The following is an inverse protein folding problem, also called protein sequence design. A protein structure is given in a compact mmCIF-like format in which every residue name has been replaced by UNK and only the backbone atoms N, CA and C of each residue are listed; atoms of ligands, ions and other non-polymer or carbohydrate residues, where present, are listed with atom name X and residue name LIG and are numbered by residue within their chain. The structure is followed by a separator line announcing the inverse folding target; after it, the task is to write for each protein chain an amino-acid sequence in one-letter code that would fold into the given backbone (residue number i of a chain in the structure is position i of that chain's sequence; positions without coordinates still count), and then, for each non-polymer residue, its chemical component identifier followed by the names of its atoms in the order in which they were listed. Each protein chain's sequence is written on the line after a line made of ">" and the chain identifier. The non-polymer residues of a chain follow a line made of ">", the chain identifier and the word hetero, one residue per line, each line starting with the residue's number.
data_IF_878774669839
#
_entry.id   IF_878774669839
#
_cell.length_a   1.000
_cell.length_b   1.000
_cell.length_c   1.000
_cell.angle_alpha   90.00
_cell.angle_beta   90.00
_cell.angle_gamma   90.00
#
_symmetry.space_group_name_H-M   'P 1'
#
loop_
_entity.id
_entity.type
_entity.pdbx_description
1 polymer ?
#
# COMPACT_ATOMS: atom_id res chain seq x y z
N UNK A 1 4.05 -19.53 2.09
CA UNK A 1 5.03 -18.85 1.29
C UNK A 1 5.02 -17.55 2.07
N UNK A 2 6.21 -17.74 2.87
CA UNK A 2 6.35 -16.54 4.06
C UNK A 2 7.09 -15.03 2.46
N UNK A 3 6.19 -14.19 2.72
CA UNK A 3 6.02 -13.02 1.66
C UNK A 3 7.08 -12.26 2.10
N UNK A 4 8.80 -12.26 1.53
CA UNK A 4 9.90 -11.80 2.30
C UNK A 4 9.66 -9.56 2.39
N UNK A 5 8.62 -9.11 1.52
CA UNK A 5 8.37 -8.24 1.71
C UNK A 5 7.55 -7.85 2.63
N UNK A 6 6.69 -8.81 3.08
CA UNK A 6 5.92 -8.73 4.89
C UNK A 6 7.16 -8.44 5.64
N UNK A 7 8.37 -9.69 5.72
CA UNK A 7 9.40 -9.73 6.66
C UNK A 7 10.12 -8.60 7.10
N UNK A 8 10.42 -8.17 5.76
CA UNK A 8 11.10 -6.92 5.75
C UNK A 8 10.16 -5.47 6.19
N UNK A 9 8.99 -5.65 6.21
CA UNK A 9 8.39 -4.24 6.71
C UNK A 9 7.95 -4.39 8.23
N UNK A 10 7.93 -5.52 8.26
CA UNK A 10 7.69 -5.82 9.99
C UNK A 10 8.90 -5.58 10.78
N UNK A 11 10.16 -5.96 10.11
CA UNK A 11 11.55 -6.05 10.57
C UNK A 11 11.87 -4.02 10.62
N UNK A 12 11.60 -3.62 9.84
CA UNK A 12 11.72 -1.94 9.36
C UNK A 12 10.87 -1.17 10.93
N UNK A 13 9.43 -1.73 10.51
CA UNK A 13 8.44 -1.35 11.75
C UNK A 13 9.25 -1.07 12.92
N UNK A 14 9.46 -2.23 13.59
CA UNK A 14 10.22 -3.12 14.82
C UNK A 14 11.20 -2.35 15.37
N UNK A 15 12.15 -1.65 14.22
CA UNK A 15 13.29 -0.75 14.60
C UNK A 15 12.93 0.93 15.03
N UNK A 16 11.57 1.20 14.59
CA UNK A 16 11.25 2.13 14.55
C UNK A 16 10.68 2.84 15.39
N UNK A 17 9.80 1.74 16.17
CA UNK A 17 8.90 1.56 17.41
C UNK A 17 8.70 0.87 18.55
N UNK A 18 9.34 1.86 19.23
CA UNK A 18 8.87 1.13 21.26
C UNK A 18 7.39 0.85 21.50
N UNK A 19 6.38 1.23 21.15
CA UNK A 19 5.15 0.85 21.64
C UNK A 19 4.76 0.00 20.11
N UNK A 20 3.93 -1.05 21.46
CA UNK A 20 2.63 -2.55 20.34
C UNK A 20 1.82 -1.57 19.51
N UNK A 21 1.11 -0.19 20.17
CA UNK A 21 0.23 -0.05 18.50
C UNK A 21 0.65 1.15 18.00
N UNK A 22 1.43 1.56 17.79
CA UNK A 22 2.39 1.89 16.98
C UNK A 22 3.02 0.95 15.60
N UNK A 23 3.42 0.12 16.40
CA UNK A 23 3.51 -1.35 15.50
C UNK A 23 2.56 -1.82 14.80
N UNK A 24 1.37 -1.70 15.38
CA UNK A 24 -0.09 -2.59 14.33
C UNK A 24 -0.49 -1.80 13.92
N UNK A 25 -0.79 -0.15 14.24
CA UNK A 25 -0.76 0.91 13.33
C UNK A 25 -0.21 1.10 12.26
N UNK A 26 1.39 1.00 12.04
CA UNK A 26 2.26 0.61 10.99
C UNK A 26 2.00 -0.68 10.21
N UNK A 27 1.88 -1.52 10.50
CA UNK A 27 1.82 -2.76 9.57
C UNK A 27 0.21 -2.66 9.18
N UNK A 28 -0.82 -1.78 9.84
CA UNK A 28 -1.99 -1.56 9.18
C UNK A 28 -2.08 -0.62 8.29
N UNK A 29 -1.55 0.40 7.84
CA UNK A 29 -0.96 1.34 7.14
C UNK A 29 -0.39 0.56 5.99
N UNK A 30 0.34 0.09 5.88
CA UNK A 30 1.11 -0.17 4.86
C UNK A 30 0.50 -1.70 4.01
N UNK A 31 -0.38 -2.59 4.80
CA UNK A 31 -1.30 -3.38 4.58
C UNK A 31 -1.92 -2.77 3.60
N UNK A 32 -2.69 -2.29 4.03
CA UNK A 32 -3.92 -1.23 3.42
C UNK A 32 -3.55 -0.18 2.14
N UNK A 33 -2.53 0.13 2.26
CA UNK A 33 -1.55 1.29 1.24
C UNK A 33 -0.96 -0.29 -0.02
N UNK A 34 -0.42 -1.14 0.49
CA UNK A 34 -0.64 -2.00 -0.40
C UNK A 34 -1.56 -3.45 -1.01
N UNK A 35 -2.61 -2.93 -0.31
CA UNK A 35 -3.85 -3.49 -0.50
C UNK A 35 -4.63 -2.70 -1.66
N UNK A 36 -4.70 -1.12 -1.31
CA UNK A 36 -4.87 -0.19 -2.51
C UNK A 36 -4.19 -0.34 -3.67
N UNK A 37 -2.46 -0.66 -3.72
CA UNK A 37 -1.85 -0.38 -4.87
C UNK A 37 -2.15 -1.78 -5.96
N UNK A 38 -2.52 -2.88 -5.32
CA UNK A 38 -3.03 -4.24 -6.06
C UNK A 38 -4.26 -3.74 -6.65
N UNK A 39 -4.79 -3.19 -6.00
CA UNK A 39 -6.68 -3.42 -6.58
C UNK A 39 -6.85 -2.84 -7.85
N UNK A 40 -5.38 -1.11 -7.54
CA UNK A 40 -5.38 -0.45 -8.75
C UNK A 40 -4.57 -0.95 -9.61
N UNK A 41 -3.57 -1.53 -9.60
CA UNK A 41 -3.26 -3.02 -10.64
C UNK A 41 -4.06 -3.46 -11.65
N UNK A 42 -4.71 -4.19 -10.10
CA UNK A 42 -6.04 -4.96 -11.10
C UNK A 42 -7.09 -4.43 -11.92
N UNK A 43 -7.31 -3.42 -10.95
CA UNK A 43 -8.11 -2.17 -11.98
C UNK A 43 -7.72 -1.83 -13.21
N UNK A 44 -6.55 -1.30 -13.18
CA UNK A 44 -6.22 -0.49 -14.71
C UNK A 44 -5.45 -1.68 -15.44
N UNK A 45 -5.13 -3.04 -15.15
CA UNK A 45 -4.48 -4.22 -15.89
C UNK A 45 -3.22 -4.18 -16.06
N UNK A 46 -2.67 -2.99 -15.50
CA UNK A 46 -1.08 -2.99 -15.37
C UNK A 46 -0.50 -1.88 -13.95
N UNK A 47 0.93 -2.62 -13.78
CA UNK A 47 1.88 -1.98 -13.05
C UNK A 47 1.81 -0.66 -12.87
N UNK A 48 2.26 0.15 -11.65
CA UNK A 48 2.72 1.93 -11.78
C UNK A 48 3.71 1.38 -12.62
N UNK A 49 4.42 2.64 -13.44
CA UNK A 49 5.14 2.87 -14.32
C UNK A 49 5.38 1.41 -15.25
N UNK A 50 4.87 0.87 -15.28
CA UNK A 50 4.42 -0.44 -16.02
C UNK A 50 4.39 0.55 -17.70
N UNK A 51 4.62 1.25 -18.54
CA UNK A 51 4.31 1.39 -19.96
C UNK A 51 4.29 0.20 -20.42
N UNK A 52 4.62 -0.72 -20.80
CA UNK A 52 4.70 -2.14 -21.42
C UNK A 52 3.28 -2.91 -21.23
N UNK A 53 2.81 -2.71 -20.20
CA UNK A 53 2.11 -3.55 -19.91
C UNK A 53 0.66 -2.61 -19.55
N UNK A 54 0.59 -1.75 -19.45
CA UNK A 54 -0.56 -0.29 -19.73
C UNK A 54 -0.88 -0.46 -21.79
N UNK A 55 0.33 -0.16 -22.35
CA UNK A 55 -0.09 -0.29 -23.99
C UNK A 55 -0.78 -1.74 -23.91
N UNK A 56 -0.10 -2.80 -23.79
CA UNK A 56 -0.77 -4.20 -24.12
C UNK A 56 -2.26 -3.97 -23.66
N UNK A 57 -2.54 -3.92 -22.07
CA UNK A 57 -3.77 -3.49 -21.33
C UNK A 57 -4.51 -3.05 -22.94
N UNK A 58 -4.49 -1.75 -23.61
CA UNK A 58 -5.07 -0.67 -24.28
C UNK A 58 -5.49 -0.21 -23.78
N UNK A 59 -5.47 0.18 -22.20
CA UNK A 59 -6.27 0.34 -21.31
C UNK A 59 -5.68 2.66 -21.67
N UNK A 60 -7.14 3.22 -22.19
CA UNK A 60 -6.88 5.06 -22.14
C UNK A 60 -6.61 5.80 -20.81
N UNK A 61 -7.36 4.75 -19.70
CA UNK A 61 -6.76 5.39 -18.08
C UNK A 61 -5.71 5.77 -17.86
N UNK A 62 -5.12 6.44 -17.00
CA UNK A 62 -3.95 6.73 -16.25
C UNK A 62 -3.84 6.74 -15.17
N UNK A 63 -2.94 6.53 -14.26
CA UNK A 63 -2.86 6.67 -12.68
C UNK A 63 -2.80 8.16 -12.89
N UNK A 64 -3.27 8.50 -11.44
CA UNK A 64 -3.24 10.33 -11.70
C UNK A 64 -2.66 10.57 -10.44
N UNK A 65 -1.70 10.13 -9.65
CA UNK A 65 -1.07 10.38 -8.31
C UNK A 65 -1.82 9.85 -7.39
N UNK A 66 -1.99 10.36 -5.89
CA UNK A 66 -2.72 9.99 -5.12
C UNK A 66 -2.75 10.94 -4.19
N UNK A 67 -3.99 10.45 -3.24
CA UNK A 67 -4.15 11.60 -2.15
C UNK A 67 -4.67 10.78 -0.82
N UNK A 68 -4.08 11.55 0.32
CA UNK A 68 -3.99 11.25 1.36
C UNK A 68 -5.19 11.08 2.63
N UNK A 69 -5.93 10.38 3.09
CA UNK A 69 -6.67 9.84 4.05
C UNK A 69 -6.41 9.21 5.05
N UNK A 70 -6.65 10.09 6.52
CA UNK A 70 -6.86 8.98 7.46
C UNK A 70 -8.46 8.76 7.82
N UNK A 71 -8.20 7.06 8.22
CA UNK A 71 -9.02 6.61 8.29
C UNK A 71 -8.86 6.04 10.08
N UNK A 72 -9.58 5.73 10.99
CA UNK A 72 -9.86 5.78 12.18
C UNK A 72 -9.98 3.75 12.48
N UNK A 73 -9.07 3.82 13.24
CA UNK A 73 -8.83 2.38 13.89
C UNK A 73 -9.03 2.23 15.27
N UNK A 74 -9.14 0.58 15.56
CA UNK A 74 -9.22 -0.02 16.66
C UNK A 74 -7.69 0.68 17.27
N UNK A 75 -6.74 0.68 16.70
CA UNK A 75 -5.21 1.29 17.21
C UNK A 75 -5.02 2.57 16.98
N UNK A 76 -6.59 3.56 16.75
CA UNK A 76 -6.00 4.82 16.55
C UNK A 76 -5.80 5.28 15.08
N UNK A 77 -6.21 6.68 14.90
CA UNK A 77 -5.91 7.03 13.41
C UNK A 77 -4.79 6.69 12.50
N UNK A 78 -5.40 6.15 11.21
CA UNK A 78 -4.01 5.70 10.32
C UNK A 78 -3.97 6.07 9.05
N UNK A 79 -2.82 7.31 8.44
CA UNK A 79 -2.96 7.96 7.26
C UNK A 79 -2.72 6.58 6.07
N UNK A 80 -3.12 7.05 5.16
CA UNK A 80 -3.04 6.17 3.98
C UNK A 80 -3.03 6.80 2.74
N UNK A 81 -2.33 6.59 1.69
CA UNK A 81 -2.39 6.97 0.02
C UNK A 81 -3.20 6.15 -0.92
N UNK A 82 -4.74 7.13 -1.63
CA UNK A 82 -4.88 6.23 -1.72
C UNK A 82 -4.99 6.43 -3.37
N UNK A 83 -4.47 5.41 -4.26
CA UNK A 83 -4.29 5.69 -5.65
C UNK A 83 -5.02 6.10 -6.98
#
# INVERSE_FOLDING_TARGET
>A
MENPETAKLIQQLGQSTTDANELVRGLLQATINSGLSAEMDAHLGYANSDRAAKETAGQANSRNGSYPKTVDSAYGPVDISVP
#
